data_IF_591881238713
#
_entry.id   IF_591881238713
#
_cell.length_a   1.000
_cell.length_b   1.000
_cell.length_c   1.000
_cell.angle_alpha   90.00
_cell.angle_beta   90.00
_cell.angle_gamma   90.00
#
_symmetry.space_group_name_H-M   'P 1'
#
loop_
_entity.id
_entity.type
_entity.pdbx_description
1 polymer ?
#
# COMPACT_ATOMS: atom_id res chain seq x y z
N UNK A 1 16.88 44.04 -0.02
CA UNK A 1 15.64 45.20 0.02
C UNK A 1 15.83 45.72 1.60
N UNK A 2 16.13 46.89 1.59
CA UNK A 2 16.39 48.05 2.69
C UNK A 2 15.41 48.40 3.56
N UNK A 3 15.57 48.28 4.85
CA UNK A 3 14.27 48.43 5.94
C UNK A 3 13.56 50.16 5.36
N UNK A 4 12.60 49.97 6.18
CA UNK A 4 12.08 51.27 5.93
C UNK A 4 12.33 52.48 6.81
N UNK A 5 12.76 53.72 6.66
CA UNK A 5 13.56 54.61 7.29
C UNK A 5 13.03 54.78 8.46
N UNK A 6 14.40 54.64 9.57
CA UNK A 6 13.83 54.37 10.69
C UNK A 6 13.58 53.34 12.02
N UNK A 7 13.79 52.18 10.82
CA UNK A 7 13.93 50.97 11.54
C UNK A 7 15.30 49.79 10.89
N UNK A 8 15.26 49.10 11.53
CA UNK A 8 15.74 47.70 11.23
C UNK A 8 15.12 46.49 10.95
N UNK A 9 15.48 45.91 9.94
CA UNK A 9 15.48 44.27 10.07
C UNK A 9 15.77 43.68 11.37
N UNK A 10 14.76 42.53 11.83
CA UNK A 10 15.18 41.72 12.80
C UNK A 10 14.15 40.54 12.89
N UNK A 11 14.87 39.35 13.49
CA UNK A 11 13.74 38.50 13.39
C UNK A 11 13.02 37.76 11.79
N UNK A 12 14.26 37.92 11.13
CA UNK A 12 13.62 37.71 9.70
C UNK A 12 13.36 35.87 9.28
N UNK A 13 12.53 35.43 8.72
CA UNK A 13 11.57 34.46 8.62
C UNK A 13 11.07 34.15 7.02
N UNK A 14 11.30 33.37 6.44
CA UNK A 14 10.73 32.86 4.85
C UNK A 14 9.63 32.99 5.02
N UNK A 15 8.98 33.28 3.74
CA UNK A 15 7.31 32.80 4.29
C UNK A 15 7.01 31.64 3.84
N UNK A 16 6.53 30.87 4.66
CA UNK A 16 6.04 29.80 4.18
C UNK A 16 4.62 29.49 2.96
N UNK A 17 6.10 28.86 1.95
CA UNK A 17 4.74 28.67 0.38
C UNK A 17 5.08 29.76 -0.19
N UNK A 18 5.74 30.80 -0.30
CA UNK A 18 5.74 31.80 -1.33
C UNK A 18 7.11 31.77 -1.33
N UNK A 19 8.41 31.54 -2.52
CA UNK A 19 9.63 31.96 -3.02
C UNK A 19 10.47 33.46 -2.62
N UNK A 20 9.22 34.40 -2.49
CA UNK A 20 9.57 35.62 -2.72
C UNK A 20 9.29 36.67 -2.04
N UNK A 21 9.01 36.45 -1.18
CA UNK A 21 8.89 37.11 0.64
C UNK A 21 9.36 36.29 1.91
N UNK A 22 9.40 37.37 2.60
CA UNK A 22 9.93 37.29 3.75
C UNK A 22 8.93 37.75 4.97
N UNK A 23 8.87 37.45 6.28
CA UNK A 23 8.49 38.10 7.17
C UNK A 23 9.48 38.22 8.50
N UNK A 24 9.63 40.17 8.82
CA UNK A 24 10.81 40.15 9.75
C UNK A 24 10.04 41.43 10.80
N UNK A 25 10.38 41.22 11.70
CA UNK A 25 9.93 42.16 12.77
C UNK A 25 11.21 43.62 12.51
N UNK A 26 10.61 44.94 12.90
CA UNK A 26 10.85 45.97 12.31
C UNK A 26 11.65 46.58 13.96
N UNK A 27 12.56 46.89 13.94
CA UNK A 27 13.16 47.12 15.45
C UNK A 27 13.25 48.97 15.14
N UNK A 28 12.88 49.63 15.91
CA UNK A 28 13.46 51.08 15.74
C UNK A 28 14.78 51.61 16.59
N UNK A 29 14.80 52.86 16.28
CA UNK A 29 16.35 53.27 16.93
C UNK A 29 16.80 53.15 18.57
N UNK A 30 15.79 52.76 19.29
CA UNK A 30 15.51 52.17 20.84
C UNK A 30 16.51 50.87 21.23
N UNK A 31 15.61 50.14 19.50
CA UNK A 31 16.14 48.82 19.98
C UNK A 31 14.73 47.88 20.25
N UNK A 32 13.64 48.70 20.13
CA UNK A 32 12.36 48.37 20.09
C UNK A 32 12.02 47.70 19.18
N UNK A 33 10.70 46.40 19.21
CA UNK A 33 10.45 45.91 17.80
C UNK A 33 9.34 46.31 18.08
N UNK A 34 8.84 47.28 16.96
CA UNK A 34 7.25 48.09 16.85
C UNK A 34 6.43 47.61 16.01
N UNK A 35 7.25 46.98 15.10
CA UNK A 35 6.53 46.43 13.96
C UNK A 35 6.64 44.98 13.36
N UNK A 36 5.85 44.33 12.55
CA UNK A 36 6.37 43.11 12.11
C UNK A 36 5.88 43.48 10.58
N UNK A 37 6.57 43.16 9.78
CA UNK A 37 6.28 43.17 8.14
C UNK A 37 6.37 42.25 7.24
N UNK A 38 6.03 42.21 6.24
CA UNK A 38 5.92 41.45 4.79
C UNK A 38 7.20 41.70 3.69
N UNK A 39 7.99 41.28 3.63
CA UNK A 39 9.00 42.13 2.50
C UNK A 39 9.38 41.20 1.23
N UNK A 40 8.73 41.71 0.21
CA UNK A 40 8.88 41.53 -0.91
C UNK A 40 10.35 41.62 -1.77
N UNK A 41 11.29 39.99 -1.69
CA UNK A 41 12.55 40.30 -2.06
C UNK A 41 12.70 40.27 -4.22
N UNK A 42 11.61 40.31 -4.59
CA UNK A 42 11.52 40.65 -5.80
C UNK A 42 11.85 41.85 -6.27
N UNK A 43 10.73 43.15 -5.78
CA UNK A 43 10.66 44.44 -5.83
C UNK A 43 11.10 45.10 -4.55
N UNK A 44 11.55 44.42 -3.72
CA UNK A 44 12.04 45.08 -2.54
C UNK A 44 10.62 46.09 -1.46
N UNK A 45 9.65 45.86 -2.16
CA UNK A 45 8.28 46.68 -1.06
C UNK A 45 8.38 45.63 -0.01
N UNK A 46 7.77 46.76 0.91
CA UNK A 46 7.80 46.40 2.32
C UNK A 46 6.39 47.08 2.54
N UNK A 47 5.57 46.23 3.26
CA UNK A 47 3.94 46.01 3.70
C UNK A 47 4.19 45.89 5.26
N UNK A 48 3.48 46.62 6.17
CA UNK A 48 3.73 46.83 7.66
C UNK A 48 2.20 45.77 7.84
N UNK A 49 2.53 44.55 8.65
CA UNK A 49 1.04 43.48 9.00
C UNK A 49 0.67 43.38 10.69
N UNK A 50 1.85 43.89 11.15
CA UNK A 50 1.03 43.96 12.81
C UNK A 50 1.96 45.25 12.92
N UNK A 51 1.52 46.23 14.56
CA UNK A 51 2.51 47.18 15.32
C UNK A 51 2.20 46.75 16.65
N UNK A 52 2.90 46.69 17.54
CA UNK A 52 2.84 46.65 19.00
C UNK A 52 3.99 47.27 19.73
N UNK A 53 3.98 47.27 21.19
CA UNK A 53 5.25 47.32 22.05
C UNK A 53 6.44 46.74 21.65
N UNK A 54 6.24 45.35 21.87
CA UNK A 54 7.06 44.33 21.15
C UNK A 54 7.39 42.92 21.32
N UNK A 55 7.24 43.18 19.24
CA UNK A 55 6.89 41.79 18.65
C UNK A 55 8.35 40.87 18.02
N UNK A 56 7.86 39.38 19.08
CA UNK A 56 9.79 38.78 18.51
C UNK A 56 8.88 37.54 17.96
N UNK A 57 9.83 36.90 16.94
CA UNK A 57 10.08 35.99 16.14
C UNK A 57 8.59 35.71 15.29
N UNK A 58 8.59 36.75 14.46
CA UNK A 58 7.16 36.03 13.67
C UNK A 58 7.19 35.19 12.57
N UNK A 59 6.54 34.29 12.25
CA UNK A 59 6.01 33.41 11.25
C UNK A 59 4.89 33.47 10.43
N UNK A 60 4.86 33.32 9.41
CA UNK A 60 3.99 33.45 8.46
C UNK A 60 3.86 32.23 7.18
N UNK A 61 2.85 31.53 7.21
CA UNK A 61 1.93 30.92 6.56
C UNK A 61 1.17 30.95 5.05
N UNK A 62 1.33 31.52 4.21
CA UNK A 62 0.42 31.74 3.39
C UNK A 62 -0.43 30.96 2.36
N UNK A 63 0.45 29.88 1.56
CA UNK A 63 -0.04 28.69 1.28
C UNK A 63 -0.90 28.03 2.49
N UNK A 64 -1.82 28.64 3.28
CA UNK A 64 -2.66 27.64 4.55
C UNK A 64 -3.54 26.76 3.55
N UNK A 65 -3.56 25.56 3.89
CA UNK A 65 -4.25 24.81 4.37
C UNK A 65 -5.64 25.70 5.25
N UNK A 66 -6.66 26.20 4.47
CA UNK A 66 -7.76 26.83 4.97
C UNK A 66 -8.08 26.29 6.22
N UNK A 67 -7.61 25.77 7.35
CA UNK A 67 -8.21 24.79 8.60
C UNK A 67 -9.62 25.21 8.79
N UNK A 68 -10.01 26.31 8.83
CA UNK A 68 -11.69 26.28 9.07
C UNK A 68 -12.44 25.71 8.13
N UNK A 69 -11.90 25.27 6.96
CA UNK A 69 -12.79 24.91 6.13
C UNK A 69 -12.54 23.32 5.18
N UNK A 70 -11.96 22.43 6.39
CA UNK A 70 -11.49 21.17 6.13
C UNK A 70 -12.21 20.22 6.87
N UNK A 71 -13.36 19.70 6.19
CA UNK A 71 -13.98 18.69 6.72
C UNK A 71 -12.98 17.35 7.10
N UNK A 72 -12.02 17.56 6.91
CA UNK A 72 -10.66 16.31 7.11
C UNK A 72 -9.97 16.86 8.20
N UNK A 73 -9.07 15.84 8.74
CA UNK A 73 -8.33 16.01 9.64
C UNK A 73 -6.69 16.23 9.57
N UNK A 74 -6.45 16.85 8.85
CA UNK A 74 -4.69 17.05 8.32
C UNK A 74 -3.60 15.98 8.77
N UNK A 75 -3.66 15.64 10.23
CA UNK A 75 -2.88 15.20 11.00
C UNK A 75 -3.24 13.30 10.74
N UNK A 76 -4.35 13.00 9.99
CA UNK A 76 -4.89 11.80 10.03
C UNK A 76 -5.44 11.91 8.70
N UNK A 77 -5.99 12.38 7.88
CA UNK A 77 -6.97 11.72 7.01
C UNK A 77 -5.78 11.52 5.90
N UNK A 78 -5.66 10.27 5.09
CA UNK A 78 -4.53 10.29 4.03
C UNK A 78 -3.23 10.11 4.92
N UNK A 79 -2.86 10.08 6.05
CA UNK A 79 -1.49 9.69 6.94
C UNK A 79 -1.67 8.44 6.95
N UNK A 80 -1.36 7.77 5.71
CA UNK A 80 -0.92 6.03 5.95
C UNK A 80 1.08 5.60 6.17
N UNK A 81 1.71 6.61 6.19
CA UNK A 81 3.08 6.42 6.52
C UNK A 81 3.61 7.06 8.29
N UNK A 82 4.32 7.07 9.17
CA UNK A 82 4.89 8.33 9.71
C UNK A 82 5.98 8.11 9.75
N UNK A 83 6.98 9.02 10.51
CA UNK A 83 9.04 9.36 9.89
C UNK A 83 8.55 7.74 10.75
N UNK A 84 10.34 7.53 9.95
CA UNK A 84 10.76 5.85 10.62
C UNK A 84 10.02 4.73 10.21
N UNK A 85 8.83 4.99 9.34
CA UNK A 85 8.20 3.79 8.98
C UNK A 85 9.22 2.26 8.52
N UNK A 86 8.46 1.25 8.68
CA UNK A 86 9.07 -0.15 7.96
C UNK A 86 8.91 -0.10 6.82
N UNK A 87 10.31 -1.14 6.12
CA UNK A 87 9.54 -1.18 4.80
C UNK A 87 8.35 -2.05 4.41
N UNK A 88 7.50 -2.48 4.87
CA UNK A 88 5.78 -3.07 4.49
C UNK A 88 5.14 -1.91 4.62
N UNK A 89 5.58 -0.58 5.64
CA UNK A 89 4.93 0.33 5.91
C UNK A 89 5.08 1.75 4.45
N UNK A 90 6.28 1.68 4.26
CA UNK A 90 6.69 2.36 3.20
C UNK A 90 5.96 2.08 1.99
N UNK A 91 6.06 0.48 1.67
CA UNK A 91 5.38 0.09 0.66
C UNK A 91 4.00 0.54 0.53
N UNK A 92 3.34 -0.02 1.12
CA UNK A 92 1.60 0.28 1.82
C UNK A 92 1.56 1.53 1.39
N UNK A 93 2.26 2.49 1.87
CA UNK A 93 2.08 4.66 1.77
C UNK A 93 1.75 4.71 0.21
N UNK A 94 2.80 3.76 -0.85
CA UNK A 94 2.58 4.19 -1.87
C UNK A 94 1.56 3.80 -2.79
N UNK A 95 0.86 2.52 -2.21
CA UNK A 95 0.01 1.88 -2.99
C UNK A 95 -1.18 2.24 -2.26
N UNK A 96 -1.45 2.75 -1.13
CA UNK A 96 -2.56 3.98 -1.46
C UNK A 96 -2.60 4.55 -1.76
N UNK A 97 -1.62 5.72 -1.80
CA UNK A 97 -1.53 6.44 -2.51
C UNK A 97 -2.10 6.12 -4.52
N UNK A 98 -1.49 5.39 -4.71
CA UNK A 98 -1.93 4.82 -6.09
C UNK A 98 -3.07 4.10 -6.34
N UNK A 99 -3.80 3.48 -5.00
CA UNK A 99 -5.36 3.21 -5.04
C UNK A 99 -6.34 4.54 -5.40
N UNK A 100 -5.71 5.59 -4.01
CA UNK A 100 -6.44 7.14 -4.54
C UNK A 100 -6.65 7.63 -5.34
N UNK A 101 -5.63 7.70 -6.37
CA UNK A 101 -5.39 8.13 -7.36
C UNK A 101 -5.79 8.00 -8.48
N UNK A 102 -6.03 6.59 -8.23
CA UNK A 102 -6.86 5.75 -9.54
C UNK A 102 -7.98 5.01 -9.58
N UNK A 103 -8.17 5.27 -8.77
CA UNK A 103 -9.40 4.89 -7.82
C UNK A 103 -10.90 4.76 -9.07
N UNK A 104 -10.70 5.67 -10.08
CA UNK A 104 -12.06 5.30 -10.64
C UNK A 104 -11.58 4.79 -12.08
N UNK A 105 -10.61 4.14 -12.48
CA UNK A 105 -10.03 3.45 -13.59
C UNK A 105 -9.36 2.18 -13.28
N UNK A 106 -9.36 2.05 -11.83
CA UNK A 106 -8.77 0.25 -11.72
C UNK A 106 -9.87 -0.69 -11.90
N UNK A 107 -9.62 -1.78 -13.14
CA UNK A 107 -10.17 -2.88 -13.08
C UNK A 107 -9.92 -4.24 -12.66
N UNK A 108 -8.63 -4.28 -12.38
CA UNK A 108 -8.11 -5.19 -11.85
C UNK A 108 -7.06 -4.81 -10.38
N UNK A 109 -7.59 -5.64 -8.94
CA UNK A 109 -6.45 -5.07 -8.09
C UNK A 109 -5.92 -6.63 -7.46
N UNK A 110 -4.44 -6.45 -7.52
CA UNK A 110 -3.49 -7.44 -7.12
C UNK A 110 -3.09 -6.78 -5.59
N UNK A 111 -3.47 -7.75 -4.73
CA UNK A 111 -3.49 -7.79 -2.99
C UNK A 111 -3.01 -9.28 -2.47
N UNK A 112 -1.87 -9.10 -1.79
CA UNK A 112 -1.31 -10.20 -1.39
C UNK A 112 0.02 -9.75 -0.80
N UNK A 113 0.88 -10.67 -0.61
CA UNK A 113 2.45 -10.70 0.01
C UNK A 113 3.28 -10.07 -1.13
N UNK A 114 4.59 -10.53 -0.39
CA UNK A 114 5.61 -10.32 -1.23
C UNK A 114 5.19 -10.87 -2.90
N UNK A 115 5.02 -12.07 -2.51
CA UNK A 115 4.83 -12.78 -3.97
C UNK A 115 4.01 -12.14 -5.06
N UNK A 116 2.61 -11.28 -4.54
CA UNK A 116 1.94 -10.39 -5.11
C UNK A 116 3.22 -9.39 -5.59
N UNK A 117 3.77 -8.78 -4.71
CA UNK A 117 4.63 -7.67 -4.38
C UNK A 117 5.67 -7.64 -6.03
N UNK A 118 5.98 -8.91 -5.99
CA UNK A 118 7.42 -9.30 -6.95
C UNK A 118 6.92 -10.12 -8.18
N UNK A 119 5.61 -10.73 -8.03
CA UNK A 119 4.79 -11.54 -9.45
C UNK A 119 4.08 -10.80 -9.87
N UNK A 120 2.88 -9.91 -9.36
CA UNK A 120 2.05 -9.23 -10.63
C UNK A 120 2.80 -7.95 -11.16
N UNK A 121 2.30 -7.93 -12.58
CA UNK A 121 2.91 -6.40 -13.65
C UNK A 121 1.71 -5.78 -13.93
N UNK A 122 1.42 -4.48 -13.24
CA UNK A 122 0.68 -4.08 -13.75
C UNK A 122 0.61 -3.80 -15.34
N UNK A 123 -0.47 -3.14 -15.64
CA UNK A 123 -1.09 -2.62 -17.08
C UNK A 123 -1.56 -1.63 -16.03
N UNK A 124 -2.32 -0.68 -17.90
CA UNK A 124 -2.89 0.16 -17.70
C UNK A 124 -4.04 0.36 -16.92
N UNK A 125 -5.00 -0.51 -16.34
CA UNK A 125 -6.15 -0.76 -15.83
C UNK A 125 -5.82 -1.75 -13.95
N UNK A 126 -4.87 -2.03 -14.18
CA UNK A 126 -4.34 -2.74 -12.92
C UNK A 126 -3.51 -1.94 -12.17
N UNK A 127 -3.51 -2.39 -10.36
CA UNK A 127 -2.59 -1.96 -9.67
C UNK A 127 -2.34 -3.01 -8.84
N UNK A 128 -0.98 -3.25 -8.22
CA UNK A 128 -0.51 -4.47 -7.53
C UNK A 128 -0.57 -3.48 -6.10
N UNK A 129 -1.11 -3.97 -4.80
CA UNK A 129 -1.22 -3.37 -3.75
C UNK A 129 -0.58 -4.88 -3.07
N UNK A 130 0.07 -5.47 -3.32
CA UNK A 130 0.91 -6.66 -2.77
C UNK A 130 2.51 -6.21 -2.23
N UNK A 131 2.31 -6.35 -0.70
CA UNK A 131 3.04 -5.69 0.11
C UNK A 131 3.64 -7.06 1.17
N UNK A 132 5.06 -6.95 1.55
CA UNK A 132 5.76 -7.42 2.77
C UNK A 132 5.00 -7.61 3.95
N UNK A 133 4.89 -8.79 4.74
CA UNK A 133 4.27 -8.74 5.88
C UNK A 133 3.13 -8.46 6.07
N UNK A 134 2.57 -9.37 5.29
CA UNK A 134 1.11 -9.67 4.99
C UNK A 134 0.45 -11.17 5.11
N UNK A 135 -0.97 -11.18 5.78
CA UNK A 135 -1.71 -12.06 5.79
C UNK A 135 -2.92 -11.80 5.45
N UNK A 136 -3.92 -13.03 5.21
CA UNK A 136 -5.25 -13.22 4.53
C UNK A 136 -6.35 -12.01 4.94
N UNK A 137 -6.14 -11.79 6.18
CA UNK A 137 -7.10 -11.44 7.10
C UNK A 137 -6.96 -9.28 6.76
N UNK A 138 -5.40 -8.69 6.44
CA UNK A 138 -5.06 -7.51 5.74
C UNK A 138 -5.41 -7.84 4.40
N UNK A 139 -5.40 -8.27 3.86
CA UNK A 139 -5.86 -8.36 2.17
C UNK A 139 -7.26 -8.32 1.78
N UNK A 140 -8.11 -9.02 2.83
CA UNK A 140 -9.78 -9.16 2.95
C UNK A 140 -9.46 -7.82 3.44
N UNK A 141 -9.58 -7.27 4.88
CA UNK A 141 -9.29 -5.45 5.14
C UNK A 141 -9.58 -4.29 3.96
N UNK A 142 -8.30 -4.63 3.12
CA UNK A 142 -8.37 -4.08 1.96
C UNK A 142 -9.02 -3.82 0.89
N UNK A 143 -9.61 -5.03 0.42
CA UNK A 143 -10.82 -5.36 -0.57
C UNK A 143 -11.87 -4.75 -0.11
N UNK A 144 -12.30 -5.11 0.97
CA UNK A 144 -13.71 -4.95 1.97
C UNK A 144 -14.10 -2.98 2.53
N UNK A 145 -13.28 -2.85 2.71
CA UNK A 145 -13.17 -1.30 3.27
C UNK A 145 -12.92 -0.67 2.20
N UNK A 146 -11.90 -0.89 1.52
CA UNK A 146 -11.48 0.33 0.19
C UNK A 146 -11.49 -0.16 -0.78
N UNK A 147 -11.62 -1.12 -1.78
CA UNK A 147 -11.74 -2.03 -2.77
C UNK A 147 -13.33 -1.94 -3.11
N UNK A 148 -14.18 -2.63 -2.40
CA UNK A 148 -16.13 -2.48 -2.52
C UNK A 148 -16.20 -1.31 -2.33
N UNK A 149 -15.86 -0.19 -1.92
CA UNK A 149 -16.68 1.21 -1.67
C UNK A 149 -15.60 2.18 -2.73
N UNK A 150 -15.02 1.95 -2.97
CA UNK A 150 -14.07 2.73 -3.88
C UNK A 150 -13.79 2.41 -5.32
N UNK A 151 -13.70 1.61 -5.71
CA UNK A 151 -13.36 0.93 -7.40
C UNK A 151 -14.82 0.63 -8.38
N UNK A 152 -15.02 1.79 -8.76
CA UNK A 152 -16.75 1.84 -9.39
C UNK A 152 -16.84 0.57 -10.62
N UNK A 153 -15.45 0.63 -10.90
CA UNK A 153 -14.75 -0.31 -12.33
C UNK A 153 -14.62 -1.83 -11.85
N UNK A 154 -14.10 -2.17 -10.59
CA UNK A 154 -13.62 -3.24 -10.51
C UNK A 154 -14.25 -4.84 -10.76
N UNK A 155 -13.47 -5.24 -11.45
CA UNK A 155 -13.81 -6.42 -11.79
C UNK A 155 -12.91 -7.88 -11.75
N UNK A 156 -12.09 -7.57 -11.44
CA UNK A 156 -11.51 -8.83 -10.93
C UNK A 156 -10.45 -8.07 -9.77
N UNK A 157 -10.23 -9.08 -8.59
CA UNK A 157 -9.46 -9.36 -7.14
C UNK A 157 -8.65 -10.58 -7.58
N UNK A 158 -6.99 -10.10 -7.89
CA UNK A 158 -6.20 -11.04 -7.70
C UNK A 158 -5.28 -11.28 -6.54
N UNK A 159 -5.20 -12.53 -5.56
CA UNK A 159 -4.80 -12.22 -4.27
C UNK A 159 -3.82 -13.46 -4.37
N UNK A 160 -3.06 -13.22 -3.39
CA UNK A 160 -1.59 -14.50 -2.79
C UNK A 160 -3.08 -15.41 -1.97
N UNK A 161 -2.59 -16.66 -2.12
CA UNK A 161 -3.34 -17.98 -1.31
C UNK A 161 -2.19 -18.48 -0.58
N UNK A 162 -1.70 -17.53 0.36
CA UNK A 162 -0.21 -17.98 0.73
C UNK A 162 -0.15 -19.62 1.72
N UNK A 163 -0.47 -19.88 1.31
CA UNK A 163 -0.93 -21.54 2.27
C UNK A 163 0.10 -21.81 2.88
N UNK A 164 1.38 -21.44 3.12
CA UNK A 164 2.28 -21.58 3.62
C UNK A 164 2.68 -20.66 5.17
N UNK A 165 2.11 -19.63 4.56
CA UNK A 165 1.85 -18.74 5.86
C UNK A 165 0.44 -18.59 6.40
N UNK A 166 0.23 -19.70 6.25
CA UNK A 166 -1.49 -19.72 7.13
C UNK A 166 -1.67 -19.70 8.60
N UNK A 167 -0.34 -20.25 9.26
CA UNK A 167 -0.14 -20.07 10.53
C UNK A 167 -0.42 -18.90 11.27
N UNK A 168 -0.32 -17.94 10.58
CA UNK A 168 -0.42 -16.14 10.70
C UNK A 168 -1.27 -15.96 11.03
N UNK A 169 -2.22 -15.53 11.39
CA UNK A 169 -3.80 -14.93 11.88
C UNK A 169 -3.55 -13.72 12.33
N UNK A 170 -4.28 -12.60 11.56
CA UNK A 170 -4.31 -11.01 12.14
C UNK A 170 -2.91 -10.73 12.61
N UNK A 171 -1.86 -10.89 12.39
CA UNK A 171 -0.95 -10.57 13.20
C UNK A 171 -0.39 -9.50 12.11
N UNK A 172 -0.32 -9.28 10.91
CA UNK A 172 -0.10 -8.56 10.32
C UNK A 172 -0.78 -7.45 9.32
N UNK A 173 -1.83 -7.71 9.53
CA UNK A 173 -3.38 -6.40 9.56
C UNK A 173 -3.40 -5.88 10.75
N UNK A 174 -2.89 -6.28 12.23
CA UNK A 174 -3.16 -5.52 13.16
C UNK A 174 -2.16 -4.46 13.10
N UNK A 175 -0.71 -4.98 12.81
CA UNK A 175 0.32 -3.91 12.89
C UNK A 175 0.64 -3.23 12.08
N UNK A 176 -0.12 -3.31 11.06
CA UNK A 176 -0.14 -2.55 9.44
C UNK A 176 -1.25 -1.28 9.73
N UNK A 177 -2.47 -1.49 10.60
CA UNK A 177 -3.62 -0.53 10.74
C UNK A 177 -2.84 0.29 12.03
N UNK A 178 -2.40 -0.12 12.88
CA UNK A 178 -1.65 1.15 14.03
C UNK A 178 -0.35 1.33 13.62
N UNK A 179 -0.21 0.83 12.45
CA UNK A 179 1.17 1.78 11.86
C UNK A 179 0.74 2.97 11.95
N UNK A 180 -0.43 3.66 10.90
CA UNK A 180 -0.51 5.14 10.61
C UNK A 180 -2.04 5.85 11.56
N UNK A 181 -2.46 6.86 11.48
CA UNK A 181 -3.18 7.61 12.00
C UNK A 181 -4.39 7.39 10.90
N UNK A 182 -4.37 7.65 9.73
CA UNK A 182 -4.88 7.22 8.33
C UNK A 182 -6.00 6.17 8.57
N UNK A 183 -5.28 4.73 9.33
CA UNK A 183 -6.91 3.96 8.90
C UNK A 183 -7.36 3.52 9.83
N UNK A 184 -7.07 4.08 10.97
CA UNK A 184 -8.68 4.34 12.06
C UNK A 184 -9.23 5.42 11.49
N UNK A 185 -8.52 6.46 11.15
CA UNK A 185 -9.12 7.79 10.82
C UNK A 185 -10.47 7.09 9.68
N UNK A 186 -10.15 6.31 8.29
CA UNK A 186 -10.93 6.46 7.23
C UNK A 186 -11.94 5.32 8.33
N UNK A 187 -11.77 4.16 9.11
CA UNK A 187 -12.44 3.05 9.90
C UNK A 187 -13.54 4.08 10.43
N UNK A 188 -13.27 5.13 11.12
CA UNK A 188 -13.81 6.07 12.08
C UNK A 188 -15.06 7.05 11.08
N UNK A 189 -14.11 6.86 9.72
CA UNK A 189 -15.18 7.64 8.50
C UNK A 189 -15.89 6.96 8.13
N UNK A 190 -16.44 5.70 8.30
CA UNK A 190 -17.26 4.30 7.52
C UNK A 190 -16.48 4.07 6.38
N UNK A 191 -15.32 4.15 6.16
CA UNK A 191 -14.40 4.09 5.08
C UNK A 191 -15.09 4.97 4.33
N UNK A 192 -15.56 6.18 4.22
CA UNK A 192 -15.85 7.17 3.34
C UNK A 192 -16.89 6.80 2.44
N UNK A 193 -17.85 5.58 2.44
CA UNK A 193 -19.06 4.92 1.78
C UNK A 193 -19.93 6.09 1.36
N UNK A 194 -20.17 7.21 2.15
CA UNK A 194 -21.33 7.94 1.74
C UNK A 194 -20.61 9.09 0.87
N UNK A 195 -19.41 8.80 0.60
CA UNK A 195 -18.57 9.82 -0.40
C UNK A 195 -16.88 10.39 -0.32
N UNK A 196 -16.74 10.64 -1.15
CA UNK A 196 -15.17 11.07 -0.57
C UNK A 196 -14.88 12.38 -0.67
N UNK A 197 -14.24 12.70 0.19
CA UNK A 197 -14.47 14.60 0.46
C UNK A 197 -13.33 14.60 -0.64
N UNK A 198 -13.79 16.00 -1.31
CA UNK A 198 -13.00 16.61 -2.48
C UNK A 198 -11.72 16.65 -2.69
N UNK A 199 -10.95 17.03 -1.63
CA UNK A 199 -9.70 17.47 -1.30
C UNK A 199 -9.15 16.09 -0.80
N UNK A 200 -9.23 14.80 -0.41
CA UNK A 200 -8.92 14.06 0.17
C UNK A 200 -7.71 13.35 -0.36
N UNK A 201 -7.85 12.63 -1.82
CA UNK A 201 -6.80 12.53 -2.71
C UNK A 201 -5.08 13.36 -2.46
N UNK A 202 -5.73 14.37 -2.74
CA UNK A 202 -4.98 15.33 -2.55
C UNK A 202 -3.84 15.89 -1.12
N UNK A 203 -4.72 15.30 -0.19
CA UNK A 203 -4.29 14.84 1.25
C UNK A 203 -3.08 13.80 1.29
N UNK A 204 -3.94 12.42 0.61
CA UNK A 204 -2.88 11.54 0.60
C UNK A 204 -2.00 11.93 -0.04
N UNK A 205 -1.69 12.35 -1.22
CA UNK A 205 -0.72 13.08 -2.25
C UNK A 205 0.71 13.91 -1.33
N UNK A 206 0.12 14.68 -0.52
CA UNK A 206 0.50 15.76 0.10
C UNK A 206 1.38 15.26 1.41
N UNK A 207 0.77 13.92 1.99
CA UNK A 207 0.91 13.25 3.61
C UNK A 207 2.30 12.61 3.07
N UNK A 208 3.03 12.27 4.31
CA UNK A 208 4.45 12.14 4.66
C UNK A 208 4.95 11.18 3.48
N UNK A 209 6.21 11.36 2.33
CA UNK A 209 6.20 10.56 1.27
C UNK A 209 6.98 9.29 1.97
N UNK A 210 7.02 8.13 1.11
CA UNK A 210 7.60 6.82 1.27
C UNK A 210 9.08 7.25 1.31
N UNK A 211 9.92 6.83 1.80
CA UNK A 211 11.54 6.47 1.74
C UNK A 211 11.76 6.75 -0.12
N UNK A 212 12.96 6.93 0.15
CA UNK A 212 13.63 7.52 -1.23
C UNK A 212 13.75 5.88 -2.26
N UNK A 213 14.15 4.81 -1.73
CA UNK A 213 13.97 3.74 -2.02
C UNK A 213 12.69 2.80 -2.67
N UNK A 214 11.35 3.47 -2.06
CA UNK A 214 10.15 2.63 -2.72
C UNK A 214 9.19 3.94 -3.63
N UNK A 215 10.29 4.90 -3.95
CA UNK A 215 9.54 5.49 -4.37
C UNK A 215 9.07 5.15 -5.95
N UNK A 216 9.90 4.28 -6.69
CA UNK A 216 10.00 4.11 -8.00
C UNK A 216 9.00 2.74 -8.15
N UNK A 217 7.77 2.50 -7.14
CA UNK A 217 6.58 1.40 -6.79
C UNK A 217 5.41 3.04 -7.66
N UNK A 218 5.41 3.66 -7.52
CA UNK A 218 4.98 4.88 -8.20
C UNK A 218 4.69 4.38 -9.57
N UNK A 219 5.90 4.91 -10.47
CA UNK A 219 6.78 4.48 -11.84
C UNK A 219 5.73 2.74 -12.31
N UNK A 220 5.89 2.26 -11.17
CA UNK A 220 5.41 0.74 -11.94
C UNK A 220 3.95 0.10 -11.55
N UNK A 221 3.45 0.82 -10.87
CA UNK A 221 1.89 1.22 -10.36
C UNK A 221 1.92 0.10 -9.09
N UNK A 222 3.30 -0.03 -8.40
CA UNK A 222 2.99 -0.60 -7.11
C UNK A 222 3.79 -2.33 -7.40
N UNK A 223 4.77 -2.55 -8.74
CA UNK A 223 5.53 -3.49 -8.90
C UNK A 223 6.89 -3.46 -8.63
N UNK A 224 7.73 -4.41 -7.24
CA UNK A 224 9.08 -4.08 -7.37
C UNK A 224 9.37 -5.41 -8.09
N UNK A 225 10.67 -4.62 -8.79
CA UNK A 225 11.56 -5.64 -9.64
C UNK A 225 12.16 -6.06 -8.69
N UNK A 226 12.93 -7.56 -8.93
CA UNK A 226 13.60 -8.16 -8.68
C UNK A 226 14.68 -8.65 -9.69
N UNK A 227 16.01 -8.90 -9.71
CA UNK A 227 17.12 -9.37 -10.24
C UNK A 227 16.86 -10.58 -10.35
N UNK A 228 17.07 -11.42 -11.14
CA UNK A 228 16.88 -13.53 -11.77
C UNK A 228 18.23 -13.39 -10.57
N UNK A 229 18.27 -14.61 -9.52
CA UNK A 229 19.23 -14.88 -8.64
C UNK A 229 19.48 -16.16 -9.05
N UNK A 230 18.26 -17.53 -9.15
CA UNK A 230 17.98 -18.60 -9.18
C UNK A 230 16.81 -18.70 -7.59
N UNK A 231 16.64 -20.02 -8.18
CA UNK A 231 15.74 -20.41 -6.79
C UNK A 231 16.57 -21.26 -6.04
N UNK A 232 17.98 -21.41 -5.94
CA UNK A 232 19.27 -21.67 -4.76
C UNK A 232 18.85 -22.99 -4.07
N UNK A 233 18.57 -23.35 -2.52
CA UNK A 233 18.50 -24.39 -2.28
C UNK A 233 17.24 -23.94 -1.96
N UNK A 234 15.98 -24.82 -1.44
CA UNK A 234 14.96 -24.87 -0.38
C UNK A 234 15.43 -24.38 1.11
N UNK A 235 14.78 -23.50 1.77
CA UNK A 235 14.98 -23.38 2.64
C UNK A 235 13.72 -23.20 3.53
N UNK A 236 13.80 -24.09 4.75
CA UNK A 236 12.73 -24.02 5.90
C UNK A 236 12.82 -22.98 6.86
N UNK A 237 11.88 -22.72 6.76
CA UNK A 237 12.27 -21.29 8.16
C UNK A 237 10.92 -21.36 9.58
N UNK A 238 9.98 -22.62 9.48
CA UNK A 238 9.27 -22.55 9.97
C UNK A 238 8.67 -24.12 10.45
N UNK A 239 8.47 -24.53 11.36
CA UNK A 239 7.75 -25.78 11.36
C UNK A 239 6.78 -26.26 10.37
N UNK A 240 7.44 -26.83 9.97
CA UNK A 240 6.27 -27.07 8.53
C UNK A 240 5.36 -28.39 9.02
N UNK A 241 5.29 -28.67 10.10
CA UNK A 241 4.24 -29.73 10.89
C UNK A 241 3.21 -28.50 11.74
N UNK A 242 3.15 -27.47 11.51
CA UNK A 242 2.25 -26.65 12.09
C UNK A 242 0.49 -26.55 11.83
N UNK A 243 0.58 -27.13 10.60
CA UNK A 243 -0.90 -28.04 9.83
C UNK A 243 -1.68 -28.79 10.60
N UNK A 244 -0.63 -29.77 11.13
CA UNK A 244 -1.06 -31.05 11.86
C UNK A 244 -1.44 -30.98 13.10
N UNK A 245 -0.61 -29.53 13.76
CA UNK A 245 -0.21 -29.57 15.11
C UNK A 245 -1.51 -28.58 15.52
N UNK A 246 -2.04 -27.41 14.68
CA UNK A 246 -2.71 -26.83 15.02
C UNK A 246 -4.15 -27.02 13.53
N UNK A 247 -4.61 -27.30 13.15
CA UNK A 247 -5.74 -28.01 12.42
C UNK A 247 -6.71 -26.83 12.28
N UNK A 248 -7.24 -26.19 13.15
CA UNK A 248 -8.12 -25.08 13.43
C UNK A 248 -7.99 -23.64 12.77
N UNK A 249 -6.25 -23.40 12.87
CA UNK A 249 -5.43 -22.73 11.76
C UNK A 249 -5.75 -22.11 10.28
N UNK A 250 -6.46 -23.61 9.89
CA UNK A 250 -6.39 -23.95 8.21
C UNK A 250 -7.71 -23.52 8.14
N UNK A 251 -8.73 -24.04 9.29
CA UNK A 251 -10.43 -23.97 9.16
C UNK A 251 -10.61 -22.50 9.45
N UNK A 252 -10.57 -21.86 9.87
CA UNK A 252 -9.97 -20.20 10.34
C UNK A 252 -10.11 -19.90 8.55
N UNK A 253 -8.54 -19.99 8.19
CA UNK A 253 -8.68 -19.78 6.93
C UNK A 253 -9.40 -19.83 5.72
N UNK A 254 -10.21 -21.22 5.84
CA UNK A 254 -10.50 -21.16 4.84
C UNK A 254 -12.21 -20.88 4.89
N UNK A 255 -12.73 -20.33 5.81
CA UNK A 255 -13.55 -20.63 6.34
C UNK A 255 -13.87 -19.10 6.14
N UNK A 256 -12.61 -18.12 6.49
CA UNK A 256 -12.46 -16.69 6.07
C UNK A 256 -12.57 -16.55 4.45
N UNK A 257 -11.90 -17.45 4.13
CA UNK A 257 -11.81 -17.44 2.14
C UNK A 257 -13.57 -17.34 1.57
N UNK A 258 -14.48 -18.73 2.19
CA UNK A 258 -15.32 -18.88 1.76
C UNK A 258 -16.25 -17.51 1.90
N UNK A 259 -15.94 -17.21 3.18
CA UNK A 259 -16.93 -15.64 3.21
C UNK A 259 -16.65 -14.85 2.21
N UNK A 260 -15.61 -14.74 2.18
CA UNK A 260 -14.49 -13.79 1.06
C UNK A 260 -15.27 -13.63 0.12
N UNK A 261 -15.20 -15.22 -0.84
CA UNK A 261 -15.55 -15.33 -1.76
C UNK A 261 -17.48 -15.18 -2.53
N UNK A 262 -17.85 -15.47 -1.03
CA UNK A 262 -19.32 -14.74 -1.41
C UNK A 262 -19.73 -13.78 -1.34
N UNK A 263 -19.13 -12.80 -0.71
CA UNK A 263 -19.35 -11.86 -0.84
C UNK A 263 -18.69 -10.63 -1.74
N UNK A 264 -17.16 -11.45 -2.59
CA UNK A 264 -17.26 -10.98 -3.51
C UNK A 264 -18.09 -11.17 -4.96
N UNK A 265 -18.66 -12.38 -4.53
CA UNK A 265 -19.90 -12.82 -5.50
C UNK A 265 -21.57 -11.83 -5.67
N UNK A 266 -21.39 -11.78 -4.26
CA UNK A 266 -22.69 -10.46 -4.49
C UNK A 266 -22.37 -8.91 -4.68
N UNK A 267 -21.16 -8.68 -5.44
CA UNK A 267 -20.51 -7.90 -5.42
C UNK A 267 -20.52 -7.55 -7.28
N UNK A 268 -20.18 -8.80 -7.72
CA UNK A 268 -20.18 -9.62 -9.32
C UNK A 268 -18.49 -9.56 -9.55
N UNK A 269 -17.74 -9.30 -8.50
CA UNK A 269 -16.14 -9.39 -8.55
C UNK A 269 -15.83 -10.67 -8.64
N UNK A 270 -14.80 -11.01 -9.55
CA UNK A 270 -14.27 -12.22 -9.66
C UNK A 270 -13.12 -12.05 -8.76
N UNK A 271 -12.43 -13.08 -8.25
CA UNK A 271 -11.63 -14.16 -7.55
C UNK A 271 -10.79 -14.87 -8.56
N UNK A 272 -9.70 -14.06 -8.41
CA UNK A 272 -8.15 -15.29 -8.73
C UNK A 272 -7.49 -15.31 -7.51
N UNK A 273 -7.24 -16.85 -6.87
CA UNK A 273 -6.45 -17.21 -5.98
C UNK A 273 -5.30 -17.57 -6.58
N UNK A 274 -3.84 -17.03 -6.28
CA UNK A 274 -3.35 -17.54 -6.87
C UNK A 274 -2.29 -18.34 -5.72
N UNK A 275 -1.44 -19.75 -5.84
CA UNK A 275 -0.55 -20.28 -5.61
C UNK A 275 0.91 -19.58 -6.10
N UNK A 276 1.26 -18.97 -5.47
CA UNK A 276 2.71 -18.44 -6.11
C UNK A 276 3.93 -19.83 -6.52
N UNK A 277 4.66 -20.16 -7.15
CA UNK A 277 5.64 -20.66 -7.34
C UNK A 277 6.83 -20.60 -6.19
N UNK A 278 7.37 -21.75 -5.76
CA UNK A 278 8.48 -20.88 -4.68
C UNK A 278 9.39 -22.22 -5.61
N UNK A 279 10.69 -22.40 -4.66
CA UNK A 279 11.85 -23.29 -5.43
C UNK A 279 11.04 -24.71 -4.95
N UNK A 280 11.35 -25.46 -6.91
CA UNK A 280 10.67 -26.75 -7.33
C UNK A 280 11.38 -28.23 -6.67
N UNK A 281 12.57 -27.39 -5.64
CA UNK A 281 12.94 -28.62 -4.83
C UNK A 281 12.55 -28.81 -3.54
N UNK A 282 11.35 -27.93 -3.19
CA UNK A 282 10.55 -28.33 -1.67
C UNK A 282 10.18 -30.03 -2.20
N UNK A 283 9.83 -30.36 -3.57
CA UNK A 283 9.30 -31.76 -3.71
C UNK A 283 10.20 -32.43 -2.92
N UNK A 284 11.32 -32.43 -3.26
CA UNK A 284 12.43 -33.52 -2.07
C UNK A 284 12.15 -33.43 -0.65
N UNK A 285 11.68 -32.02 -0.14
CA UNK A 285 11.44 -32.50 1.56
C UNK A 285 10.12 -32.33 1.78
N UNK A 286 9.65 -32.41 3.05
CA UNK A 286 8.59 -32.66 3.45
C UNK A 286 7.60 -31.74 3.37
N UNK A 287 8.29 -30.43 3.20
CA UNK A 287 7.53 -29.24 3.53
C UNK A 287 7.02 -28.79 1.84
N UNK A 288 5.86 -27.95 1.94
CA UNK A 288 5.48 -27.57 0.41
C UNK A 288 6.35 -26.42 0.06
N UNK A 289 6.21 -25.91 1.23
CA UNK A 289 6.94 -23.99 0.45
C UNK A 289 8.20 -23.63 2.26
N UNK A 290 8.97 -22.67 2.06
CA UNK A 290 9.67 -21.95 3.11
C UNK A 290 9.15 -21.69 4.39
N UNK A 291 7.34 -21.99 4.65
CA UNK A 291 7.07 -21.63 5.52
C UNK A 291 6.37 -22.91 6.36
N UNK A 292 6.31 -23.57 5.71
CA UNK A 292 5.13 -25.32 5.40
C UNK A 292 4.10 -25.05 4.54
N UNK A 293 2.99 -25.36 4.59
CA UNK A 293 2.85 -26.85 5.80
C UNK A 293 3.46 -27.93 5.13
N UNK A 294 3.63 -29.00 5.79
CA UNK A 294 3.53 -30.38 5.22
C UNK A 294 2.92 -30.44 3.79
N UNK A 295 3.45 -31.40 3.17
CA UNK A 295 3.31 -31.65 1.48
C UNK A 295 1.69 -32.55 1.47
N UNK A 296 1.65 -33.66 2.72
CA UNK A 296 0.62 -33.58 2.79
C UNK A 296 -0.87 -33.60 3.53
N UNK A 297 -0.24 -31.72 4.46
CA UNK A 297 -1.59 -31.18 4.68
C UNK A 297 -1.88 -30.04 3.03
N UNK A 298 -0.65 -29.57 2.78
CA UNK A 298 -0.85 -28.44 1.66
C UNK A 298 -1.99 -29.44 0.55
N UNK A 299 -1.61 -30.77 0.11
CA UNK A 299 -2.70 -31.29 -0.80
C UNK A 299 -3.97 -31.18 -0.28
N UNK A 300 -4.29 -31.45 0.60
CA UNK A 300 -5.79 -31.21 1.62
C UNK A 300 -6.35 -29.97 1.50
N UNK A 301 -5.16 -28.73 1.43
CA UNK A 301 -5.92 -27.25 1.65
C UNK A 301 -6.41 -27.26 0.23
N UNK A 302 -4.88 -27.73 -0.60
CA UNK A 302 -5.52 -27.53 -2.27
C UNK A 302 -6.40 -28.04 -2.66
N UNK A 303 -7.24 -29.30 -2.37
CA UNK A 303 -7.79 -29.97 -2.54
C UNK A 303 -9.61 -28.65 -2.34
N UNK A 304 -9.24 -28.31 -0.65
CA UNK A 304 -10.22 -27.44 -0.11
C UNK A 304 -10.67 -26.44 -1.48
N UNK A 305 -9.25 -25.76 -1.68
CA UNK A 305 -8.92 -24.66 -2.32
C UNK A 305 -10.13 -24.79 -4.02
N UNK A 306 -9.94 -25.89 -4.47
CA UNK A 306 -10.58 -27.15 -5.77
C UNK A 306 -11.69 -26.77 -5.47
N UNK A 307 -12.09 -27.23 -4.15
CA UNK A 307 -13.75 -27.87 -3.59
C UNK A 307 -14.68 -26.11 -4.08
N UNK A 308 -13.56 -25.01 -3.40
CA UNK A 308 -14.20 -23.78 -3.53
C UNK A 308 -14.49 -23.18 -4.84
N UNK A 309 -13.20 -23.54 -5.71
CA UNK A 309 -13.64 -22.99 -7.24
C UNK A 309 -14.92 -23.74 -7.57
N UNK A 310 -14.98 -24.97 -7.60
CA UNK A 310 -16.29 -25.72 -7.72
C UNK A 310 -17.16 -24.74 -7.55
N UNK A 311 -17.49 -24.44 -5.97
CA UNK A 311 -18.75 -23.70 -5.74
C UNK A 311 -18.94 -22.32 -5.84
N UNK A 312 -17.54 -21.54 -5.69
CA UNK A 312 -18.23 -20.04 -6.30
C UNK A 312 -17.56 -19.92 -7.96
N UNK A 313 -18.34 -19.59 -8.80
CA UNK A 313 -18.18 -19.92 -9.83
C UNK A 313 -17.69 -18.27 -10.33
N UNK A 314 -17.78 -17.28 -9.43
CA UNK A 314 -16.29 -15.65 -9.56
C UNK A 314 -15.16 -16.17 -8.84
N UNK A 315 -14.73 -17.57 -8.32
CA UNK A 315 -13.37 -18.04 -8.08
C UNK A 315 -12.68 -18.99 -8.86
N UNK A 316 -11.44 -18.86 -9.34
CA UNK A 316 -10.48 -19.38 -9.56
C UNK A 316 -9.52 -19.47 -9.18
N UNK A 317 -8.95 -20.62 -8.99
CA UNK A 317 -7.59 -21.05 -8.97
C UNK A 317 -6.38 -21.12 -9.36
N UNK A 318 -5.66 -20.02 -9.49
CA UNK A 318 -4.00 -20.08 -10.25
C UNK A 318 -3.20 -20.98 -9.75
N UNK A 319 -2.98 -22.18 -9.35
CA UNK A 319 -2.06 -23.32 -8.63
C UNK A 319 -0.82 -23.00 -9.79
N UNK A 320 0.29 -22.32 -9.36
CA UNK A 320 1.34 -21.85 -10.25
C UNK A 320 2.58 -22.92 -9.58
N UNK A 321 2.62 -22.99 -8.15
CA UNK A 321 3.20 -23.76 -7.65
C UNK A 321 3.41 -25.55 -8.11
N UNK A 322 2.49 -25.90 -8.05
CA UNK A 322 2.06 -26.97 -8.31
C UNK A 322 2.94 -28.35 -7.83
N UNK A 323 2.57 -28.01 -6.17
CA UNK A 323 3.57 -28.93 -5.33
C UNK A 323 4.97 -29.30 -5.57
N UNK A 324 5.87 -27.96 -6.71
CA UNK A 324 7.10 -28.36 -6.90
C UNK A 324 6.90 -28.78 -8.15
N UNK A 325 6.15 -29.24 -9.00
CA UNK A 325 6.40 -29.94 -10.76
C UNK A 325 6.22 -28.82 -11.25
N UNK A 326 6.20 -27.33 -10.71
CA UNK A 326 5.73 -26.25 -12.13
C UNK A 326 7.60 -26.31 -12.63
N UNK A 327 7.41 -25.31 -13.88
CA UNK A 327 8.26 -24.86 -14.92
C UNK A 327 8.74 -23.92 -14.78
N UNK A 328 8.87 -23.03 -13.86
CA UNK A 328 9.77 -21.83 -13.67
C UNK A 328 11.28 -22.02 -13.21
N UNK A 329 12.11 -21.15 -14.59
CA UNK A 329 13.27 -22.15 -14.64
C UNK A 329 14.46 -20.90 -13.61
N UNK A 330 15.02 -21.50 -13.24
CA UNK A 330 16.32 -20.72 -12.14
C UNK A 330 16.39 -19.44 -12.64
N UNK A 331 16.64 -19.03 -14.01
CA UNK A 331 16.82 -17.15 -14.67
C UNK A 331 15.20 -16.83 -13.82
N UNK A 332 14.10 -17.32 -13.85
CA UNK A 332 12.75 -16.68 -13.46
C UNK A 332 12.60 -16.06 -12.28
N UNK A 333 13.40 -17.04 -10.81
CA UNK A 333 13.55 -16.44 -9.58
C UNK A 333 14.01 -15.83 -9.14
N UNK A 334 14.08 -14.80 -7.78
CA UNK A 334 14.81 -13.94 -7.94
C UNK A 334 15.60 -14.70 -5.80
N UNK A 335 14.97 -15.65 -5.70
CA UNK A 335 15.25 -16.32 -4.54
C UNK A 335 14.38 -17.25 -4.40
N UNK A 336 14.34 -18.15 -3.39
CA UNK A 336 13.96 -19.83 -2.89
C UNK A 336 12.59 -19.95 -2.88
N UNK A 337 11.62 -18.25 -2.71
CA UNK A 337 9.96 -18.09 -2.47
C UNK A 337 9.84 -16.86 -3.21
N UNK A 338 10.55 -16.11 -3.94
CA UNK A 338 10.52 -15.17 -4.97
C UNK A 338 10.36 -15.36 -6.72
N UNK A 339 9.65 -14.51 -7.07
CA UNK A 339 10.00 -14.76 -8.44
C UNK A 339 10.51 -13.23 -8.71
N UNK A 340 11.63 -13.54 -9.80
CA UNK A 340 12.31 -12.29 -10.38
C UNK A 340 11.59 -11.71 -11.54
N UNK A 341 11.77 -10.42 -11.94
CA UNK A 341 10.93 -9.67 -13.14
C UNK A 341 10.76 -10.74 -14.45
N UNK A 342 11.67 -11.75 -14.76
CA UNK A 342 11.40 -12.40 -15.68
C UNK A 342 10.32 -13.60 -15.59
N UNK A 343 10.10 -13.96 -14.14
CA UNK A 343 9.28 -15.22 -13.53
C UNK A 343 8.01 -14.22 -13.54
N UNK A 344 7.77 -12.63 -13.25
CA UNK A 344 7.17 -11.81 -13.24
C UNK A 344 6.07 -12.29 -14.68
N UNK A 345 7.48 -11.78 -15.86
CA UNK A 345 6.29 -11.79 -16.53
C UNK A 345 5.61 -13.30 -17.72
N UNK A 346 6.44 -14.26 -17.12
CA UNK A 346 5.73 -15.65 -17.35
C UNK A 346 4.35 -15.49 -16.99
N UNK A 347 4.33 -15.91 -15.46
CA UNK A 347 3.20 -15.45 -14.63
C UNK A 347 2.09 -14.60 -15.11
N UNK A 348 2.59 -13.35 -15.84
CA UNK A 348 1.41 -12.91 -15.95
C UNK A 348 0.83 -12.85 -17.23
N UNK A 349 1.64 -13.68 -18.29
CA UNK A 349 1.37 -14.17 -19.50
C UNK A 349 0.46 -14.91 -19.30
N UNK A 350 0.35 -16.31 -18.23
CA UNK A 350 -0.74 -17.01 -18.00
C UNK A 350 -1.68 -16.57 -17.38
N UNK A 351 -1.72 -15.33 -16.63
CA UNK A 351 -2.85 -14.52 -15.84
C UNK A 351 -3.75 -14.23 -16.61
N UNK A 352 -3.12 -13.37 -18.06
CA UNK A 352 -3.89 -13.19 -18.54
C UNK A 352 -4.64 -14.24 -19.75
N UNK A 353 -3.91 -15.17 -19.73
CA UNK A 353 -4.80 -16.48 -20.94
C UNK A 353 -5.78 -16.77 -19.61
N UNK A 354 -5.50 -17.13 -18.76
CA UNK A 354 -6.78 -17.37 -17.62
C UNK A 354 -7.46 -15.92 -17.55
N UNK A 355 -7.63 -14.99 -17.16
CA UNK A 355 -8.23 -13.70 -17.65
C UNK A 355 -9.08 -14.10 -18.81
N UNK A 356 -8.61 -13.84 -20.01
CA UNK A 356 -9.00 -14.23 -21.05
C UNK A 356 -10.42 -15.01 -21.32
N UNK A 357 -9.94 -16.41 -20.98
CA UNK A 357 -10.58 -17.78 -20.81
C UNK A 357 -12.07 -17.43 -19.36
N UNK A 358 -11.85 -16.95 -19.09
CA UNK A 358 -12.81 -16.61 -17.72
C UNK A 358 -13.58 -15.09 -18.63
N UNK A 359 -13.15 -14.37 -19.16
CA UNK A 359 -13.79 -12.74 -20.06
C UNK A 359 -14.92 -13.54 -21.10
N UNK A 360 -14.60 -14.75 -21.95
CA UNK A 360 -15.32 -15.45 -22.71
C UNK A 360 -16.62 -16.66 -21.94
N UNK A 361 -16.85 -17.06 -21.06
CA UNK A 361 -17.66 -17.22 -20.05
C UNK A 361 -18.12 -16.55 -19.84
#
# INVERSE_FOLDING_TARGET
VPAPSGYAFDHSEWVHGKKDFAVATLTDMDGVHRKIALVNTRDSSVVELASGAELWHPDLWVDGLNFSDFELDLDSAGVYLLPNGTDPQNQMRVKMELFWCNKDSIEVLALGSSRILHGFIPDAKSINMGHSSNDMSLIYYIAENYAWNHLPRLKTLVISVDIDNWQTIEVYRDQMLAAAPGYLYDANHGFWKEGLPKDFVSLVQSSYPASQGYQNLRETKGFAELPGSGWGDPIIESDYQWAEKNPEKVEIQLKALRNFLALAESKEIRVIGVLFPQNPRYKETDSWGRYGPSRSAAKNIIDSLRACEKQFLNFSLMDENKMGYHDYADSTAANTDHLASAGARQFMSRLDSLTQLLYQK
#
